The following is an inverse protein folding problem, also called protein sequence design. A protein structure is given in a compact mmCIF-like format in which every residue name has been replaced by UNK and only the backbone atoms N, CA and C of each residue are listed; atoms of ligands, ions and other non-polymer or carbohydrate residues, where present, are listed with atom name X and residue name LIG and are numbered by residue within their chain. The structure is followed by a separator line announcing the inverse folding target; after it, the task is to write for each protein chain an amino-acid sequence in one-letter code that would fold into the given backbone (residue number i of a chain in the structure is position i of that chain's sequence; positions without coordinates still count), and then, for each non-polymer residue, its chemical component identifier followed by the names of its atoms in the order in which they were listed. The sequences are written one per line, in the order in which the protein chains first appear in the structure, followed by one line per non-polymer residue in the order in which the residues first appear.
data_IF_147104387696
#
_entry.id   IF_147104387696
#
_cell.length_a   1.000
_cell.length_b   1.000
_cell.length_c   1.000
_cell.angle_alpha   90.00
_cell.angle_beta   90.00
_cell.angle_gamma   90.00
#
_symmetry.space_group_name_H-M   'P 1'
#
loop_
_entity.id
_entity.type
_entity.pdbx_description
1 polymer ?
#
# COMPACT_ATOMS: atom_id res chain seq x y z
N UNK A 1 49.77 -29.15 4.82
CA UNK A 1 51.69 -28.45 3.99
C UNK A 1 50.45 -26.88 3.71
N UNK A 2 51.21 -25.69 3.60
CA UNK A 2 51.14 -24.65 3.80
C UNK A 2 51.28 -24.08 2.14
N UNK A 3 50.75 -23.76 1.37
CA UNK A 3 51.41 -22.94 0.21
C UNK A 3 50.57 -21.62 0.36
N UNK A 4 51.95 -20.44 0.29
CA UNK A 4 51.60 -18.94 0.41
C UNK A 4 51.39 -18.62 -0.96
N UNK A 5 50.68 -17.72 -1.70
CA UNK A 5 50.70 -17.59 -2.80
C UNK A 5 50.62 -15.44 -2.76
N UNK A 6 51.66 -14.53 -2.59
CA UNK A 6 51.60 -13.36 -2.51
C UNK A 6 50.82 -13.01 -3.75
N UNK A 7 50.13 -11.85 -3.82
CA UNK A 7 49.49 -11.27 -4.86
C UNK A 7 50.48 -9.88 -4.77
N UNK A 8 51.16 -9.54 -5.63
CA UNK A 8 51.92 -8.36 -6.34
C UNK A 8 50.61 -7.46 -6.28
N UNK A 9 50.98 -6.12 -6.00
CA UNK A 9 50.33 -4.75 -6.73
C UNK A 9 50.83 -4.11 -7.48
N UNK A 10 49.98 -3.75 -8.39
CA UNK A 10 49.78 -2.55 -9.72
C UNK A 10 48.80 -1.76 -9.83
N UNK A 11 49.11 -0.43 -9.07
CA UNK A 11 48.12 0.09 -8.79
C UNK A 11 47.82 0.95 -10.81
N UNK A 12 46.69 0.78 -10.68
CA UNK A 12 46.78 1.81 -12.26
C UNK A 12 45.78 2.73 -11.97
N UNK A 13 46.22 3.99 -11.99
CA UNK A 13 45.68 5.41 -12.45
C UNK A 13 45.18 5.74 -13.85
N UNK A 14 44.00 6.41 -13.38
CA UNK A 14 42.87 6.54 -13.94
C UNK A 14 42.63 8.10 -13.62
N UNK A 15 43.53 8.86 -14.44
CA UNK A 15 42.86 10.48 -14.71
C UNK A 15 41.35 11.07 -14.27
N UNK A 16 41.00 11.68 -13.65
CA UNK A 16 39.74 12.55 -13.84
C UNK A 16 39.86 13.49 -15.24
N UNK A 17 38.48 13.55 -15.59
CA UNK A 17 38.96 14.70 -16.93
C UNK A 17 37.12 14.80 -16.91
N UNK A 18 37.04 16.05 -15.99
CA UNK A 18 36.19 16.93 -16.61
C UNK A 18 35.36 17.67 -17.82
N UNK A 19 34.29 17.39 -18.25
CA UNK A 19 34.07 18.33 -18.88
C UNK A 19 33.04 19.52 -18.61
N UNK A 20 33.31 20.78 -18.67
CA UNK A 20 32.63 21.67 -18.57
C UNK A 20 32.00 21.68 -19.78
N UNK A 21 30.48 22.12 -19.71
CA UNK A 21 29.49 22.32 -20.65
C UNK A 21 28.89 23.68 -19.89
N UNK A 22 28.93 24.79 -20.73
CA UNK A 22 28.63 26.31 -20.13
C UNK A 22 27.09 26.63 -20.29
N UNK A 23 26.49 26.95 -19.37
CA UNK A 23 25.38 27.90 -19.87
C UNK A 23 25.17 28.64 -20.54
N UNK A 24 24.30 29.20 -21.49
CA UNK A 24 23.51 30.20 -21.96
C UNK A 24 23.06 29.70 -23.35
N UNK A 25 21.31 29.75 -22.71
CA UNK A 25 20.97 30.19 -23.81
C UNK A 25 19.12 30.70 -23.12
N UNK A 26 19.16 32.22 -23.07
CA UNK A 26 18.20 32.60 -22.61
C UNK A 26 17.02 32.70 -23.85
N UNK A 27 15.89 32.96 -23.21
CA UNK A 27 14.50 33.82 -23.82
C UNK A 27 13.85 32.82 -24.96
N UNK A 28 12.67 33.42 -24.16
CA UNK A 28 11.56 33.84 -24.62
C UNK A 28 9.69 33.63 -23.62
N UNK A 29 9.78 35.05 -22.86
CA UNK A 29 8.78 34.90 -22.57
C UNK A 29 7.60 35.09 -23.40
N UNK A 30 6.74 34.20 -23.64
CA UNK A 30 5.25 34.89 -24.44
C UNK A 30 4.10 34.54 -23.55
N UNK A 31 3.51 35.94 -22.79
CA UNK A 31 2.41 35.66 -22.80
C UNK A 31 1.01 35.60 -23.12
N UNK A 32 0.25 34.61 -22.48
CA UNK A 32 -1.01 34.48 -23.42
C UNK A 32 -2.31 34.75 -22.31
N UNK A 33 -2.48 35.67 -22.26
CA UNK A 33 -4.15 35.92 -21.48
C UNK A 33 -5.28 35.77 -22.42
N UNK A 34 -5.67 34.59 -21.44
CA UNK A 34 -7.31 34.18 -22.44
C UNK A 34 -8.10 34.53 -21.16
N UNK A 35 -8.46 35.72 -20.95
CA UNK A 35 -9.96 35.99 -20.27
C UNK A 35 -11.20 35.66 -21.16
N UNK A 36 -11.92 34.58 -21.16
CA UNK A 36 -13.27 34.49 -21.47
C UNK A 36 -14.10 34.37 -20.52
N UNK A 37 -15.28 35.46 -20.87
CA UNK A 37 -16.09 35.57 -19.97
C UNK A 37 -17.32 34.48 -20.02
N UNK A 38 -17.74 34.61 -18.60
CA UNK A 38 -18.86 33.14 -18.53
C UNK A 38 -20.20 33.81 -19.06
N UNK A 39 -20.79 33.46 -19.85
CA UNK A 39 -21.89 33.81 -20.44
C UNK A 39 -23.66 33.51 -19.22
N UNK A 40 -23.95 34.28 -18.83
CA UNK A 40 -25.01 34.21 -18.21
C UNK A 40 -25.84 34.04 -19.24
N UNK A 41 -26.74 32.96 -18.74
CA UNK A 41 -27.89 32.46 -20.08
C UNK A 41 -29.39 33.03 -19.50
N UNK A 42 -29.74 33.99 -20.22
CA UNK A 42 -31.27 34.32 -19.73
C UNK A 42 -31.97 33.89 -20.44
N UNK A 43 -33.06 33.08 -19.68
CA UNK A 43 -34.13 32.05 -20.09
C UNK A 43 -35.30 33.17 -19.95
N UNK A 44 -35.74 33.65 -20.79
CA UNK A 44 -37.08 34.16 -21.17
C UNK A 44 -38.24 33.49 -21.57
N UNK A 45 -38.61 33.21 -20.73
CA UNK A 45 -39.95 32.76 -21.03
C UNK A 45 -40.87 33.76 -22.41
N UNK A 46 -41.28 33.78 -23.06
CA UNK A 46 -42.24 34.18 -23.87
C UNK A 46 -43.19 33.03 -24.53
N UNK A 47 -43.96 32.86 -23.91
CA UNK A 47 -45.50 32.00 -24.71
C UNK A 47 -46.53 32.83 -24.67
N UNK A 48 -47.00 33.63 -25.45
CA UNK A 48 -48.33 34.37 -25.67
C UNK A 48 -49.40 33.25 -25.47
N UNK A 49 -50.39 33.26 -24.43
CA UNK A 49 -51.63 33.21 -24.87
C UNK A 49 -52.35 33.83 -25.01
N UNK A 50 -53.25 33.44 -26.13
CA UNK A 50 -54.54 33.92 -26.99
C UNK A 50 -55.89 33.71 -26.22
N UNK A 51 -56.20 34.83 -25.94
CA UNK A 51 -57.66 35.17 -25.26
C UNK A 51 -58.48 35.34 -26.41
N UNK A 52 -59.64 33.83 -26.07
CA UNK A 52 -60.47 34.03 -27.22
C UNK A 52 -61.73 34.22 -26.43
N UNK A 53 -62.27 35.49 -26.37
CA UNK A 53 -63.94 35.64 -25.96
C UNK A 53 -65.27 34.94 -27.12
N UNK A 54 -66.15 34.69 -25.72
CA UNK A 54 -67.32 34.90 -25.82
C UNK A 54 -68.39 33.73 -25.45
N UNK A 55 -69.72 33.89 -25.45
CA UNK A 55 -70.38 34.84 -24.47
C UNK A 55 -71.22 34.27 -23.40
N UNK A 56 -71.58 35.12 -22.64
CA UNK A 56 -72.62 34.92 -21.05
C UNK A 56 -73.49 34.14 -21.78
N UNK A 57 -74.00 33.13 -20.98
CA UNK A 57 -75.73 33.19 -19.98
C UNK A 57 -75.66 32.62 -19.42
N UNK A 58 -76.71 33.35 -18.13
CA UNK A 58 -77.06 33.32 -17.30
C UNK A 58 -77.96 32.40 -16.59
N UNK A 59 -77.63 30.96 -15.44
CA UNK A 59 -78.56 30.73 -14.64
C UNK A 59 -77.71 30.99 -13.84
N UNK A 60 -78.86 30.86 -12.08
CA UNK A 60 -78.80 31.41 -10.99
C UNK A 60 -79.02 29.94 -10.32
N UNK A 61 -78.40 29.20 -9.55
CA UNK A 61 -78.48 28.37 -8.89
C UNK A 61 -77.65 28.13 -7.69
N UNK A 62 -78.95 28.62 -6.38
CA UNK A 62 -78.44 28.84 -4.97
C UNK A 62 -78.22 27.72 -4.55
N UNK A 63 -76.75 27.12 -3.99
CA UNK A 63 -76.90 26.00 -3.52
C UNK A 63 -75.28 26.51 -1.86
N UNK A 64 -76.27 26.15 -0.69
CA UNK A 64 -75.58 26.48 0.37
C UNK A 64 -74.31 25.31 0.59
N UNK A 65 -73.24 25.83 0.07
CA UNK A 65 -71.64 25.02 0.95
C UNK A 65 -71.67 25.10 2.45
N UNK A 66 -71.83 24.04 2.78
CA UNK A 66 -71.57 23.87 4.28
C UNK A 66 -70.09 24.28 4.65
N UNK A 67 -70.52 25.18 5.56
CA UNK A 67 -69.10 25.62 6.80
C UNK A 67 -68.38 24.62 7.56
N UNK A 68 -67.81 23.43 6.62
CA UNK A 68 -67.16 22.32 7.43
C UNK A 68 -65.85 22.43 6.61
N UNK A 69 -65.39 22.94 5.87
CA UNK A 69 -64.00 22.65 5.54
C UNK A 69 -62.84 23.84 6.40
N UNK A 70 -63.44 24.51 6.85
CA UNK A 70 -62.54 25.43 7.44
C UNK A 70 -61.69 25.27 9.29
N UNK A 71 -62.76 24.13 9.71
CA UNK A 71 -62.43 23.46 11.38
C UNK A 71 -61.19 22.33 10.86
N UNK A 72 -61.11 21.67 9.70
CA UNK A 72 -60.13 20.14 9.61
C UNK A 72 -58.75 21.01 9.29
N UNK A 73 -58.83 22.37 8.37
CA UNK A 73 -57.43 22.97 7.99
C UNK A 73 -57.25 23.02 9.40
N UNK A 74 -57.65 23.87 10.39
CA UNK A 74 -57.13 24.67 11.32
C UNK A 74 -56.49 23.67 12.39
N UNK A 75 -57.13 22.68 12.55
CA UNK A 75 -56.80 21.06 13.28
C UNK A 75 -55.41 20.76 12.57
N UNK A 76 -55.17 20.41 11.66
CA UNK A 76 -54.01 20.08 10.61
C UNK A 76 -52.86 20.71 11.15
N UNK A 77 -52.96 22.13 10.42
CA UNK A 77 -52.35 23.29 10.90
C UNK A 77 -50.94 23.30 12.44
N UNK A 78 -52.14 22.93 13.49
CA UNK A 78 -51.80 23.66 14.75
C UNK A 78 -51.18 21.57 15.19
N UNK A 79 -51.36 20.39 14.52
CA UNK A 79 -50.73 19.20 14.84
C UNK A 79 -49.63 19.55 14.05
N UNK A 80 -49.22 19.68 12.75
CA UNK A 80 -48.23 20.42 12.09
C UNK A 80 -47.02 21.15 13.21
N UNK A 81 -47.35 21.93 13.62
CA UNK A 81 -46.82 22.97 14.52
C UNK A 81 -46.21 22.68 15.55
N UNK A 82 -46.97 21.77 16.35
CA UNK A 82 -47.06 20.79 17.98
C UNK A 82 -45.64 19.76 17.12
N UNK A 83 -46.00 19.51 15.60
CA UNK A 83 -44.94 18.50 15.48
C UNK A 83 -43.47 19.15 15.19
N UNK A 84 -43.49 20.23 14.80
CA UNK A 84 -42.47 21.05 13.97
C UNK A 84 -41.75 21.58 15.36
N UNK A 85 -42.25 21.78 15.90
CA UNK A 85 -42.55 22.19 17.37
C UNK A 85 -41.30 20.83 18.35
N UNK A 86 -42.04 20.17 18.50
CA UNK A 86 -41.49 18.35 18.93
C UNK A 86 -40.06 18.59 18.39
N UNK A 87 -40.27 18.30 16.93
CA UNK A 87 -38.49 17.78 15.84
C UNK A 87 -37.95 18.98 16.43
N UNK A 88 -38.03 20.45 16.44
CA UNK A 88 -36.94 21.37 17.07
C UNK A 88 -36.03 21.16 18.30
N UNK A 89 -36.85 21.02 19.05
CA UNK A 89 -36.92 20.19 20.53
C UNK A 89 -36.17 18.92 20.75
N UNK A 90 -36.26 18.03 20.07
CA UNK A 90 -35.45 17.08 19.77
C UNK A 90 -33.97 16.78 19.15
N UNK A 91 -34.38 17.94 18.00
CA UNK A 91 -32.78 18.63 17.69
C UNK A 91 -31.96 18.86 18.10
N UNK A 92 -32.34 19.93 19.11
CA UNK A 92 -31.93 20.85 19.89
C UNK A 92 -31.26 19.69 21.37
N UNK A 93 -32.07 18.62 21.58
CA UNK A 93 -31.72 17.76 22.68
C UNK A 93 -30.27 16.52 22.01
N UNK A 94 -30.62 16.22 20.93
CA UNK A 94 -29.76 15.78 19.92
C UNK A 94 -28.41 16.47 19.82
N UNK A 95 -28.69 17.65 19.82
CA UNK A 95 -27.12 18.18 19.34
C UNK A 95 -26.22 18.84 20.80
N UNK A 96 -27.25 18.76 21.70
CA UNK A 96 -26.65 18.98 23.01
C UNK A 96 -25.75 17.51 23.75
N UNK A 97 -26.67 16.87 23.31
CA UNK A 97 -25.64 15.24 23.84
C UNK A 97 -24.66 14.94 22.74
N UNK A 98 -24.63 15.06 21.51
CA UNK A 98 -23.46 15.36 20.46
C UNK A 98 -22.32 16.37 20.97
N UNK A 99 -22.57 17.26 21.49
CA UNK A 99 -21.55 18.10 22.06
C UNK A 99 -21.43 18.23 23.01
N UNK A 100 -22.16 17.29 24.17
CA UNK A 100 -21.48 16.91 24.88
C UNK A 100 -20.64 15.35 25.05
N UNK A 101 -21.13 14.54 24.68
CA UNK A 101 -20.02 13.54 24.36
C UNK A 101 -18.82 13.79 23.28
N UNK A 102 -19.11 14.93 22.44
CA UNK A 102 -17.58 15.32 21.83
C UNK A 102 -16.92 15.41 23.10
N UNK A 103 -17.11 16.48 23.67
CA UNK A 103 -16.70 17.17 24.60
C UNK A 103 -16.22 15.93 25.71
N UNK A 104 -16.42 15.49 25.93
CA UNK A 104 -16.26 13.99 26.78
C UNK A 104 -15.31 13.51 26.41
N UNK A 105 -15.27 12.75 24.95
CA UNK A 105 -14.14 12.25 24.14
C UNK A 105 -12.81 13.18 23.79
N UNK A 106 -12.85 14.68 24.30
CA UNK A 106 -12.08 15.63 23.43
C UNK A 106 -11.36 15.54 25.32
N UNK A 107 -12.38 15.58 26.26
CA UNK A 107 -11.94 15.70 27.71
C UNK A 107 -11.01 14.25 28.31
N UNK A 108 -11.37 13.24 27.71
CA UNK A 108 -10.32 11.78 28.16
C UNK A 108 -9.28 11.57 27.34
N UNK A 109 -8.77 12.38 26.33
CA UNK A 109 -7.60 12.61 25.49
C UNK A 109 -6.93 13.38 25.62
N UNK A 110 -7.55 14.78 26.29
CA UNK A 110 -6.92 16.18 26.76
C UNK A 110 -5.91 15.64 28.08
N UNK A 111 -6.50 14.90 28.87
CA UNK A 111 -6.18 14.10 30.08
C UNK A 111 -5.49 12.65 30.59
N UNK A 112 -5.41 12.66 29.47
CA UNK A 112 -4.94 10.91 29.17
C UNK A 112 -5.49 9.84 29.35
N UNK A 113 -6.85 10.18 29.69
CA UNK A 113 -7.75 8.77 30.49
C UNK A 113 -7.78 7.87 29.25
N UNK A 114 -6.69 6.85 29.37
CA UNK A 114 -7.31 5.48 28.30
C UNK A 114 -7.78 4.19 28.84
N UNK A 115 -8.79 3.86 28.47
CA UNK A 115 -9.37 2.80 29.28
C UNK A 115 -8.53 1.40 28.70
N UNK A 116 -7.81 1.12 28.98
CA UNK A 116 -6.88 0.30 28.57
C UNK A 116 -5.94 0.17 27.68
N UNK A 117 -4.76 0.68 28.07
CA UNK A 117 -3.00 -0.38 27.49
C UNK A 117 -1.80 0.40 28.14
N UNK A 118 -1.42 -0.72 28.71
CA UNK A 118 0.46 -0.60 29.11
C UNK A 118 1.04 -0.43 27.84
N UNK A 119 0.42 -0.51 26.39
CA UNK A 119 1.20 -0.39 25.52
C UNK A 119 2.32 0.46 25.13
N UNK A 120 3.11 0.57 24.24
CA UNK A 120 3.82 1.74 23.83
C UNK A 120 3.46 1.68 22.37
N UNK A 121 3.87 3.19 21.92
CA UNK A 121 3.54 3.23 20.42
C UNK A 121 4.74 4.17 20.62
N UNK A 122 5.62 3.88 19.15
CA UNK A 122 6.64 4.88 18.51
C UNK A 122 6.31 5.25 17.31
N UNK A 123 6.19 6.50 17.24
CA UNK A 123 5.97 7.35 16.29
C UNK A 123 7.33 8.12 15.55
N UNK A 124 7.44 8.16 14.08
CA UNK A 124 8.41 8.66 13.25
C UNK A 124 8.09 10.30 12.81
N UNK A 125 8.51 11.07 13.19
CA UNK A 125 8.48 12.64 12.96
C UNK A 125 9.53 13.33 12.11
N UNK A 126 9.55 13.29 10.73
CA UNK A 126 10.30 12.99 9.74
C UNK A 126 10.73 15.14 9.82
N UNK A 127 11.71 15.38 9.26
CA UNK A 127 12.43 16.33 9.33
C UNK A 127 11.44 17.13 8.35
N UNK A 128 10.86 18.70 8.88
CA UNK A 128 9.87 19.71 8.15
C UNK A 128 8.80 19.31 8.28
N UNK A 129 8.22 18.34 8.90
CA UNK A 129 6.92 17.79 8.79
C UNK A 129 6.51 18.99 9.83
N UNK A 130 4.83 19.56 8.97
CA UNK A 130 4.26 20.49 9.97
C UNK A 130 3.14 19.43 10.50
N UNK A 131 2.83 20.60 11.86
CA UNK A 131 2.02 20.03 13.09
C UNK A 131 0.56 19.00 12.36
N UNK A 132 0.18 19.39 10.73
CA UNK A 132 -0.73 18.68 10.36
C UNK A 132 -0.62 17.16 10.23
N UNK A 133 0.65 17.03 9.14
CA UNK A 133 1.31 15.89 8.93
C UNK A 133 1.60 14.78 10.60
N UNK A 134 2.55 15.53 11.34
CA UNK A 134 2.35 14.91 12.91
C UNK A 134 1.35 14.60 13.35
N UNK A 135 0.28 15.42 13.77
CA UNK A 135 -1.04 14.72 13.51
C UNK A 135 -1.51 13.59 13.49
N UNK A 136 -1.25 13.33 11.86
CA UNK A 136 -2.00 11.72 11.11
C UNK A 136 -1.11 10.70 11.75
N UNK A 137 0.45 11.07 11.13
CA UNK A 137 1.28 10.23 11.93
C UNK A 137 1.14 9.57 13.20
N UNK A 138 1.08 10.42 14.55
CA UNK A 138 0.33 10.21 15.59
C UNK A 138 -0.99 9.62 16.15
N UNK A 139 -1.83 9.80 15.35
CA UNK A 139 -2.95 8.76 14.90
C UNK A 139 -3.34 7.43 14.45
N UNK A 140 -2.37 7.48 12.90
CA UNK A 140 -1.88 6.14 12.62
C UNK A 140 -1.22 5.06 13.32
N UNK A 141 0.27 5.87 14.13
CA UNK A 141 0.61 4.71 15.46
C UNK A 141 -0.41 4.92 16.38
N UNK A 142 -1.49 4.97 16.91
CA UNK A 142 -2.39 5.30 17.86
C UNK A 142 -1.84 5.92 18.85
N UNK A 143 -1.00 7.06 18.93
CA UNK A 143 -0.46 7.61 20.28
C UNK A 143 -1.65 8.66 20.27
N UNK A 144 -2.77 8.83 19.66
CA UNK A 144 -3.63 9.95 19.60
C UNK A 144 -5.08 9.29 18.85
N UNK A 145 -6.51 9.48 19.07
CA UNK A 145 -7.83 8.86 18.69
C UNK A 145 -8.02 10.02 17.14
N UNK A 146 -7.56 11.19 17.39
CA UNK A 146 -8.26 12.38 16.67
C UNK A 146 -7.10 13.35 16.04
N UNK A 147 -6.87 13.34 14.95
CA UNK A 147 -5.62 14.27 14.54
C UNK A 147 -6.18 15.70 14.27
N UNK A 148 -7.30 15.77 14.29
CA UNK A 148 -8.10 17.27 14.04
C UNK A 148 -7.80 17.96 15.79
N UNK A 149 -8.14 17.09 16.47
CA UNK A 149 -8.44 17.70 18.22
C UNK A 149 -6.83 18.04 18.25
N UNK A 150 -6.06 17.10 18.06
CA UNK A 150 -4.47 17.38 18.14
C UNK A 150 -4.47 18.69 18.00
N UNK A 151 -4.40 18.87 16.76
CA UNK A 151 -4.24 20.21 15.98
C UNK A 151 -4.98 21.80 16.70
N UNK A 152 -5.87 21.30 16.75
CA UNK A 152 -6.85 22.56 17.62
C UNK A 152 -6.02 22.65 18.92
N UNK A 153 -5.94 21.56 19.64
CA UNK A 153 -5.10 21.75 21.10
C UNK A 153 -3.05 22.58 20.70
N UNK A 154 -2.68 21.81 19.96
CA UNK A 154 -1.60 22.92 19.05
C UNK A 154 -1.67 24.28 18.99
N UNK A 155 -2.70 24.32 18.15
CA UNK A 155 -2.83 25.56 18.20
C UNK A 155 -3.13 26.89 18.89
N UNK A 156 -4.06 26.09 20.46
CA UNK A 156 -4.64 27.33 20.97
C UNK A 156 -3.48 26.84 22.38
N UNK A 157 -3.26 26.13 21.86
CA UNK A 157 -1.34 25.93 23.46
C UNK A 157 -0.06 26.64 23.15
N UNK A 158 -0.12 27.19 21.68
CA UNK A 158 1.33 27.77 21.01
C UNK A 158 2.07 26.89 20.67
N UNK A 159 1.54 25.38 20.44
CA UNK A 159 2.62 24.39 19.99
C UNK A 159 2.86 24.25 18.44
N UNK A 160 2.24 24.73 17.55
CA UNK A 160 1.83 25.00 16.03
C UNK A 160 3.85 25.47 15.73
N UNK A 161 3.92 24.25 14.79
CA UNK A 161 5.30 24.42 14.36
C UNK A 161 6.47 25.00 15.03
N UNK A 162 6.92 24.20 16.66
CA UNK A 162 7.30 24.20 17.66
C UNK A 162 7.99 22.80 17.88
N UNK A 163 7.70 21.69 17.44
CA UNK A 163 7.84 20.23 17.11
C UNK A 163 9.65 19.78 16.55
N UNK A 164 10.04 19.36 17.36
CA UNK A 164 11.28 18.46 16.57
C UNK A 164 10.76 17.35 16.11
N UNK A 165 11.58 17.01 15.10
CA UNK A 165 12.17 15.83 14.43
C UNK A 165 12.79 15.01 15.20
N UNK A 166 12.39 13.60 14.88
CA UNK A 166 12.95 12.10 15.19
C UNK A 166 12.05 11.08 15.84
N UNK A 167 12.33 10.40 16.42
CA UNK A 167 11.68 8.88 17.06
C UNK A 167 11.21 9.21 18.11
N UNK A 168 9.95 9.44 18.44
CA UNK A 168 9.35 9.38 19.92
C UNK A 168 8.78 8.25 19.67
N UNK A 169 9.05 7.29 21.66
CA UNK A 169 8.15 6.45 21.97
C UNK A 169 7.24 6.87 22.85
N UNK A 170 5.87 6.69 22.80
CA UNK A 170 5.00 7.38 23.60
C UNK A 170 4.32 6.05 24.45
N UNK A 171 3.73 6.36 25.77
CA UNK A 171 3.26 4.86 26.41
C UNK A 171 1.35 5.66 26.38
N UNK A 172 0.94 4.77 25.87
CA UNK A 172 -0.75 4.83 25.77
C UNK A 172 -1.57 5.85 26.44
N UNK A 173 -0.77 6.07 27.49
CA UNK A 173 -2.12 6.91 28.55
C UNK A 173 -1.29 8.59 29.00
N UNK A 174 -0.47 8.95 27.66
CA UNK A 174 -0.62 10.21 27.78
C UNK A 174 -1.37 11.40 27.09
N UNK A 175 -1.37 11.98 28.00
CA UNK A 175 -2.58 13.09 27.03
C UNK A 175 -1.67 14.23 26.05
N UNK A 176 -2.66 14.70 25.53
CA UNK A 176 -2.32 15.89 24.35
C UNK A 176 -1.09 16.75 25.42
N UNK A 177 -1.16 17.35 26.03
CA UNK A 177 -0.33 18.33 26.39
C UNK A 177 1.02 17.08 26.99
N UNK A 178 1.04 16.46 27.35
CA UNK A 178 2.51 15.39 27.94
C UNK A 178 3.22 15.10 25.84
N UNK A 179 2.08 14.51 25.06
CA UNK A 179 2.69 14.13 23.52
C UNK A 179 3.21 15.80 23.20
N UNK A 180 2.23 16.79 23.39
CA UNK A 180 3.40 17.73 22.73
C UNK A 180 4.48 18.53 23.42
N UNK A 181 4.73 17.89 25.24
CA UNK A 181 5.81 18.34 25.28
C UNK A 181 6.97 17.37 25.00
N UNK A 182 7.11 16.60 24.88
CA UNK A 182 7.78 15.35 24.34
C UNK A 182 7.83 15.68 22.81
N UNK A 183 7.21 16.25 22.18
CA UNK A 183 7.87 16.66 20.75
C UNK A 183 8.55 17.61 20.81
N UNK A 184 8.55 18.95 21.85
CA UNK A 184 9.37 19.79 22.15
C UNK A 184 10.96 19.20 22.42
N UNK A 185 10.96 18.04 23.25
CA UNK A 185 12.06 17.69 23.54
C UNK A 185 12.67 17.08 21.94
N UNK A 186 13.81 16.87 22.43
CA UNK A 186 14.95 16.57 21.13
C UNK A 186 14.64 15.05 21.31
N UNK A 187 13.95 14.37 20.21
CA UNK A 187 13.47 12.95 20.03
C UNK A 187 15.21 12.48 19.47
N UNK A 188 14.93 11.02 20.31
CA UNK A 188 16.08 10.19 19.94
C UNK A 188 16.50 10.64 18.79
N UNK A 189 18.19 10.99 18.76
CA UNK A 189 18.45 11.44 17.75
C UNK A 189 18.71 10.33 16.59
N UNK A 190 18.14 10.00 15.54
CA UNK A 190 18.82 10.03 14.25
C UNK A 190 20.28 8.92 14.10
N UNK A 191 19.38 8.14 14.33
CA UNK A 191 20.46 6.78 14.03
C UNK A 191 19.47 5.98 13.20
N UNK A 192 19.08 6.94 12.35
CA UNK A 192 18.02 6.07 10.99
C UNK A 192 19.26 5.70 9.81
N UNK A 193 19.14 4.88 9.35
CA UNK A 193 19.99 4.65 8.24
C UNK A 193 18.94 4.53 6.99
N UNK A 194 19.00 4.63 5.98
CA UNK A 194 18.55 4.50 3.96
C UNK A 194 19.29 3.52 3.41
N UNK A 195 17.91 1.84 3.77
CA UNK A 195 18.56 0.94 3.23
C UNK A 195 17.58 0.33 2.29
N UNK A 196 18.32 -0.08 1.16
CA UNK A 196 17.29 -0.49 -0.18
C UNK A 196 17.34 -2.09 -0.16
N UNK A 197 16.19 -2.63 -0.08
CA UNK A 197 15.98 -4.43 -0.33
C UNK A 197 15.50 -4.14 -1.47
N UNK A 198 16.24 -5.10 -2.46
CA UNK A 198 16.37 -5.01 -3.98
C UNK A 198 15.22 -5.94 -4.00
N UNK A 199 14.16 -6.30 -5.28
CA UNK A 199 13.80 -7.32 -5.89
C UNK A 199 14.56 -8.50 -6.08
N UNK A 200 14.28 -9.20 -5.77
CA UNK A 200 14.45 -10.84 -5.59
C UNK A 200 15.22 -11.37 -4.30
N UNK A 201 15.59 -10.02 -3.24
CA UNK A 201 15.87 -10.91 -2.27
C UNK A 201 14.96 -11.44 -1.28
N UNK A 202 15.67 -13.03 -0.65
CA UNK A 202 14.80 -13.57 0.03
C UNK A 202 14.90 -13.15 1.44
N UNK A 203 14.09 -13.62 2.54
CA UNK A 203 14.31 -13.30 3.94
C UNK A 203 15.71 -13.44 4.63
N UNK A 204 16.57 -14.22 4.01
CA UNK A 204 17.48 -14.51 4.53
C UNK A 204 18.52 -13.07 3.86
N UNK A 205 18.60 -12.79 2.58
CA UNK A 205 19.02 -11.74 2.33
C UNK A 205 18.76 -10.61 2.86
N UNK A 206 17.95 -10.10 3.21
CA UNK A 206 16.84 -9.78 4.18
C UNK A 206 17.96 -9.27 5.39
N UNK A 207 17.52 -9.94 6.22
CA UNK A 207 18.03 -10.19 7.43
C UNK A 207 19.59 -9.83 6.97
N UNK A 208 20.77 -10.61 5.96
CA UNK A 208 21.83 -10.13 6.28
C UNK A 208 22.05 -8.53 5.66
N UNK A 209 21.24 -7.34 5.04
CA UNK A 209 21.34 -6.35 4.85
C UNK A 209 21.07 -5.83 5.73
N UNK A 210 20.05 -5.87 6.59
CA UNK A 210 19.37 -5.26 7.82
C UNK A 210 20.69 -5.10 8.83
N UNK A 211 21.45 -6.11 9.01
CA UNK A 211 22.60 -6.57 10.14
C UNK A 211 23.89 -5.95 9.63
N UNK A 212 24.27 -5.97 8.03
CA UNK A 212 24.76 -5.11 7.87
C UNK A 212 24.72 -3.54 7.82
N UNK A 213 23.38 -2.87 8.10
CA UNK A 213 23.11 -1.35 8.48
C UNK A 213 22.80 -1.76 9.52
N UNK A 214 23.45 -2.37 10.52
CA UNK A 214 22.49 -2.53 11.73
C UNK A 214 21.61 -1.89 12.32
N UNK A 215 20.65 -2.62 11.51
CA UNK A 215 19.34 -2.14 11.78
C UNK A 215 18.81 -2.79 12.59
N UNK A 216 19.40 -4.35 12.58
CA UNK A 216 18.69 -5.34 13.54
C UNK A 216 19.46 -6.89 13.93
N UNK A 217 19.57 -7.63 14.78
CA UNK A 217 20.79 -9.10 14.17
C UNK A 217 19.34 -10.08 13.71
N UNK A 218 19.94 -11.01 13.02
CA UNK A 218 19.39 -12.13 12.94
C UNK A 218 18.54 -12.43 13.71
N UNK A 219 18.90 -12.64 15.19
CA UNK A 219 17.87 -13.02 16.36
C UNK A 219 16.40 -12.02 16.43
N UNK A 220 17.17 -11.46 16.37
CA UNK A 220 16.07 -10.24 16.70
C UNK A 220 14.78 -10.44 15.52
N UNK A 221 15.21 -10.24 14.34
CA UNK A 221 14.88 -10.33 13.54
C UNK A 221 13.69 -11.41 13.28
N UNK A 222 14.16 -12.93 13.80
CA UNK A 222 13.74 -14.43 13.20
C UNK A 222 12.37 -14.01 14.81
N UNK A 223 12.89 -13.72 16.12
CA UNK A 223 12.01 -13.86 16.74
C UNK A 223 11.12 -12.35 16.91
N UNK A 224 11.50 -11.51 16.28
CA UNK A 224 10.06 -10.50 16.02
C UNK A 224 8.90 -10.88 14.98
N UNK A 225 9.75 -11.93 14.07
CA UNK A 225 8.83 -12.24 12.70
C UNK A 225 7.80 -13.22 13.32
N UNK A 226 7.83 -14.14 14.04
CA UNK A 226 7.61 -15.06 14.64
C UNK A 226 6.45 -14.69 16.46
N UNK A 227 6.53 -13.60 16.65
CA UNK A 227 6.48 -13.04 18.22
C UNK A 227 5.60 -11.50 17.92
N UNK A 228 5.97 -11.11 16.75
CA UNK A 228 5.16 -9.77 16.61
C UNK A 228 4.25 -9.73 16.45
N UNK A 229 3.13 -8.59 16.38
CA UNK A 229 1.74 -8.98 16.41
C UNK A 229 1.60 -7.90 14.75
N UNK A 230 1.23 -8.41 13.94
CA UNK A 230 0.82 -7.63 12.69
C UNK A 230 -0.59 -7.70 12.25
N UNK A 231 -1.45 -7.66 12.98
CA UNK A 231 -3.18 -7.72 12.97
C UNK A 231 -3.38 -6.56 12.49
N UNK A 232 -2.73 -5.48 11.85
CA UNK A 232 -3.16 -4.34 11.42
C UNK A 232 -2.79 -4.54 9.87
N UNK A 233 -2.27 -5.74 9.50
CA UNK A 233 -2.02 -6.06 7.61
C UNK A 233 -3.04 -6.82 7.21
N UNK A 234 -3.56 -6.22 6.37
CA UNK A 234 -5.14 -6.39 5.88
C UNK A 234 -4.78 -8.14 5.84
N UNK A 235 -3.50 -8.74 5.07
CA UNK A 235 -3.10 -9.80 3.92
C UNK A 235 -2.97 -11.16 5.26
N UNK A 236 -2.45 -10.46 6.68
CA UNK A 236 -1.98 -11.38 7.54
C UNK A 236 -2.39 -12.94 7.98
N UNK A 237 -3.52 -12.76 7.83
CA UNK A 237 -4.48 -14.40 7.88
C UNK A 237 -4.25 -15.20 6.82
N UNK A 238 -3.70 -14.52 5.57
CA UNK A 238 -3.80 -15.63 4.24
C UNK A 238 -2.52 -16.06 4.57
N UNK A 239 -1.13 -15.92 5.02
CA UNK A 239 -0.53 -16.78 4.96
C UNK A 239 -0.54 -18.06 5.35
N UNK A 240 -0.01 -18.93 4.99
CA UNK A 240 -0.11 -20.18 5.46
C UNK A 240 1.13 -20.76 6.21
N UNK A 241 1.17 -20.25 7.09
CA UNK A 241 2.43 -20.37 8.75
C UNK A 241 2.74 -21.59 8.58
N UNK A 242 2.18 -22.23 8.61
CA UNK A 242 2.14 -23.95 8.81
C UNK A 242 2.87 -24.26 7.55
N UNK A 243 2.88 -24.35 6.45
CA UNK A 243 3.33 -24.54 5.01
C UNK A 243 4.64 -24.03 5.06
N UNK A 244 5.19 -22.75 5.28
CA UNK A 244 6.07 -22.10 4.52
C UNK A 244 7.35 -22.12 5.73
N UNK A 245 8.40 -21.86 4.70
CA UNK A 245 10.20 -21.62 5.49
C UNK A 245 9.76 -20.54 6.41
N UNK A 246 10.07 -19.41 6.04
CA UNK A 246 9.86 -17.99 6.91
C UNK A 246 8.39 -17.93 6.25
N UNK A 247 8.39 -16.77 7.97
CA UNK A 247 6.56 -16.91 7.59
C UNK A 247 6.25 -15.87 6.65
N UNK A 248 7.42 -14.28 6.67
CA UNK A 248 6.70 -13.40 5.51
C UNK A 248 7.48 -13.28 4.43
N UNK A 249 8.32 -14.69 3.93
CA UNK A 249 8.94 -14.60 2.49
C UNK A 249 7.95 -14.30 1.07
N UNK A 250 8.44 -13.42 0.62
CA UNK A 250 7.21 -12.79 -0.80
C UNK A 250 6.50 -11.45 -0.20
N UNK A 251 6.80 -11.38 1.14
CA UNK A 251 5.69 -10.62 1.66
C UNK A 251 6.33 -9.32 2.01
N UNK A 252 8.17 -9.11 2.18
CA UNK A 252 8.69 -8.11 2.65
C UNK A 252 9.07 -7.11 1.30
N UNK A 253 8.02 -6.53 0.89
CA UNK A 253 7.96 -5.30 -0.26
C UNK A 253 9.37 -4.75 -0.77
N UNK A 254 9.77 -5.11 -1.83
CA UNK A 254 11.44 -4.65 -2.26
C UNK A 254 11.33 -3.13 -2.03
N UNK A 255 11.75 -2.41 -1.45
CA UNK A 255 12.07 -0.61 -1.86
C UNK A 255 12.86 -0.05 -1.27
N UNK A 256 13.35 1.26 -1.39
CA UNK A 256 14.41 1.82 -0.83
C UNK A 256 13.35 2.53 1.00
N UNK A 257 14.04 2.12 2.02
CA UNK A 257 13.01 2.35 3.44
C UNK A 257 14.01 3.05 4.73
N UNK A 258 13.44 4.15 5.37
CA UNK A 258 14.72 4.84 6.68
C UNK A 258 14.01 3.61 7.63
N UNK A 259 15.03 3.18 8.47
CA UNK A 259 15.08 2.64 9.36
C UNK A 259 15.60 3.32 10.35
N UNK A 260 15.29 2.69 11.67
CA UNK A 260 16.14 3.61 13.06
C UNK A 260 16.98 2.04 13.97
N UNK A 261 18.00 2.64 14.21
CA UNK A 261 18.93 1.86 14.96
C UNK A 261 18.77 1.88 16.35
N UNK A 262 18.12 1.83 17.28
CA UNK A 262 18.27 2.21 18.35
C UNK A 262 17.82 1.29 19.49
N UNK A 263 16.97 0.06 19.77
CA UNK A 263 16.29 -0.99 19.93
C UNK A 263 16.80 -2.07 19.12
N UNK A 264 17.55 -3.63 19.02
CA UNK A 264 17.33 -4.18 18.65
C UNK A 264 15.96 -5.24 17.69
N UNK A 265 15.37 -5.82 18.87
CA UNK A 265 14.21 -6.25 18.99
C UNK A 265 12.86 -5.19 18.60
N UNK A 266 12.78 -4.07 18.83
CA UNK A 266 11.78 -3.15 18.61
C UNK A 266 12.02 -2.88 17.00
N UNK A 267 13.63 -2.42 16.77
CA UNK A 267 14.43 -2.10 15.42
C UNK A 267 13.50 -3.44 14.04
N UNK A 268 13.69 -4.40 14.64
CA UNK A 268 13.48 -5.78 13.82
C UNK A 268 11.73 -5.56 13.66
N UNK A 269 10.95 -6.07 14.03
CA UNK A 269 9.41 -5.55 14.43
C UNK A 269 8.97 -4.20 13.68
N UNK A 270 9.48 -2.78 14.17
CA UNK A 270 9.17 -1.73 13.27
C UNK A 270 9.59 -1.86 11.65
N UNK A 271 11.29 -2.78 10.96
CA UNK A 271 11.42 -3.04 9.96
C UNK A 271 10.26 -3.56 9.15
N UNK A 272 9.66 -5.27 10.03
CA UNK A 272 9.03 -5.89 9.28
C UNK A 272 7.92 -5.30 9.02
N UNK A 273 6.94 -4.60 9.96
CA UNK A 273 6.05 -4.10 9.72
C UNK A 273 6.32 -2.97 8.44
N UNK A 274 7.20 -2.31 9.00
CA UNK A 274 7.01 -1.01 7.69
C UNK A 274 7.31 -1.50 6.11
N UNK A 275 7.98 -3.14 5.94
CA UNK A 275 7.71 -3.55 4.80
C UNK A 275 6.52 -4.38 4.40
N UNK A 276 5.82 -4.58 5.60
CA UNK A 276 4.60 -5.28 5.27
C UNK A 276 3.39 -4.49 4.76
N UNK A 277 3.70 -3.31 5.60
CA UNK A 277 2.84 -2.23 5.07
C UNK A 277 2.72 -1.59 4.10
N UNK A 278 4.32 -1.57 2.96
CA UNK A 278 4.39 -1.55 1.49
C UNK A 278 3.85 -2.26 1.22
N UNK A 279 3.91 -3.52 1.21
CA UNK A 279 3.00 -4.81 0.49
C UNK A 279 1.98 -4.33 0.56
N UNK A 280 0.89 -4.15 1.48
CA UNK A 280 -0.66 -3.58 1.42
C UNK A 280 -0.36 -2.78 0.75
N UNK A 281 0.18 -1.53 1.09
CA UNK A 281 0.08 -0.11 -0.04
C UNK A 281 -0.03 -0.90 -1.66
N UNK A 282 0.99 -1.55 -1.95
CA UNK A 282 1.17 -2.24 -3.66
C UNK A 282 -0.12 -2.57 -3.70
N UNK A 283 -0.63 -3.59 -3.26
CA UNK A 283 -1.72 -4.25 -3.50
C UNK A 283 -2.97 -3.38 -3.49
N UNK A 284 -3.11 -2.27 -4.62
CA UNK A 284 -4.40 -1.96 -4.55
C UNK A 284 -5.98 -2.91 -4.36
N UNK A 285 -7.13 -2.30 -4.48
CA UNK A 285 -7.93 -2.80 -4.27
C UNK A 285 -8.27 -3.58 -5.59
N UNK A 286 -7.66 -2.87 -6.26
CA UNK A 286 -7.95 -3.06 -8.01
C UNK A 286 -7.27 -4.32 -8.08
N UNK A 287 -6.30 -4.45 -7.70
CA UNK A 287 -5.26 -5.80 -7.73
C UNK A 287 -6.12 -7.13 -6.99
N UNK A 288 -6.43 -6.89 -5.58
CA UNK A 288 -7.58 -7.71 -4.73
C UNK A 288 -8.23 -7.80 -5.63
N UNK A 289 -9.05 -7.08 -6.23
CA UNK A 289 -10.07 -7.85 -6.73
C UNK A 289 -10.17 -8.52 -8.06
N UNK A 290 -8.45 -8.14 -8.93
CA UNK A 290 -8.67 -8.93 -9.97
C UNK A 290 -8.14 -10.64 -9.32
N UNK A 291 -7.33 -10.76 -8.20
CA UNK A 291 -7.14 -12.03 -7.98
C UNK A 291 -7.63 -13.00 -7.36
N UNK A 292 -9.21 -12.54 -6.57
CA UNK A 292 -10.63 -12.97 -6.21
C UNK A 292 -11.56 -13.14 -7.71
N UNK A 293 -11.05 -12.92 -8.59
CA UNK A 293 -11.92 -12.87 -9.87
C UNK A 293 -11.37 -14.07 -10.98
N UNK A 294 -9.85 -14.56 -10.18
CA UNK A 294 -9.44 -15.63 -10.97
C UNK A 294 -9.72 -16.66 -10.03
N UNK A 295 -10.09 -16.76 -8.51
CA UNK A 295 -10.53 -17.90 -8.14
C UNK A 295 -8.89 -18.72 -7.41
N UNK A 296 -8.12 -17.33 -6.68
CA UNK A 296 -6.71 -17.64 -6.47
C UNK A 296 -6.82 -16.93 -5.29
N UNK A 297 -5.77 -17.54 -4.55
CA UNK A 297 -5.56 -16.97 -3.19
C UNK A 297 -4.47 -15.52 -3.55
N UNK A 298 -4.16 -14.69 -2.77
CA UNK A 298 -3.23 -14.23 -2.63
C UNK A 298 -1.81 -15.16 -2.37
N UNK A 299 -1.79 -15.89 -1.64
CA UNK A 299 -0.70 -16.55 -1.45
C UNK A 299 -0.43 -17.39 -2.61
N UNK A 300 -0.86 -17.90 -3.35
CA UNK A 300 -0.92 -18.31 -4.68
C UNK A 300 -0.11 -17.98 -5.43
N UNK A 301 -0.49 -16.24 -6.26
CA UNK A 301 -0.14 -15.05 -6.51
C UNK A 301 0.92 -14.56 -6.02
N UNK A 302 1.46 -14.26 -5.10
CA UNK A 302 2.75 -14.29 -4.84
C UNK A 302 3.63 -15.21 -4.84
N UNK A 303 3.47 -16.49 -4.72
CA UNK A 303 4.26 -17.49 -5.00
C UNK A 303 4.26 -17.74 -6.33
N UNK A 304 3.90 -17.73 -7.10
CA UNK A 304 3.74 -17.81 -8.60
C UNK A 304 4.61 -16.24 -8.97
N UNK A 305 4.53 -15.37 -8.18
CA UNK A 305 5.26 -14.12 -8.44
C UNK A 305 6.82 -14.30 -7.94
N UNK A 306 7.00 -14.53 -7.33
CA UNK A 306 8.66 -15.08 -6.51
C UNK A 306 9.15 -15.95 -7.79
N UNK A 307 8.24 -16.85 -8.27
CA UNK A 307 9.00 -17.96 -9.12
C UNK A 307 9.27 -16.94 -10.68
N UNK A 308 8.06 -16.34 -11.22
CA UNK A 308 8.34 -15.30 -12.07
C UNK A 308 9.60 -14.77 -11.98
N UNK A 309 9.41 -13.84 -10.65
CA UNK A 309 10.79 -12.75 -10.65
C UNK A 309 12.55 -13.50 -10.79
N UNK A 310 12.70 -15.04 -10.49
CA UNK A 310 13.65 -15.30 -10.19
C UNK A 310 14.03 -15.89 -11.25
N UNK A 311 12.75 -16.02 -12.53
CA UNK A 311 12.77 -16.31 -13.96
C UNK A 311 13.33 -15.70 -15.09
N UNK A 312 12.72 -14.38 -14.63
CA UNK A 312 12.27 -13.10 -15.82
C UNK A 312 13.02 -12.15 -15.36
N UNK A 313 13.51 -11.99 -14.35
CA UNK A 313 13.84 -10.32 -13.42
C UNK A 313 14.56 -9.99 -14.51
N UNK A 314 15.81 -10.23 -16.25
CA UNK A 314 16.48 -9.67 -16.82
C UNK A 314 15.43 -8.93 -17.56
N UNK A 315 13.81 -9.47 -18.01
CA UNK A 315 13.14 -8.37 -18.88
C UNK A 315 12.07 -8.72 -18.37
N UNK A 316 11.45 -7.60 -18.00
CA UNK A 316 9.78 -7.29 -17.54
C UNK A 316 8.83 -7.65 -18.02
N UNK A 317 9.18 -7.33 -19.97
CA UNK A 317 8.00 -7.75 -20.66
C UNK A 317 8.12 -9.23 -21.04
N UNK A 318 8.97 -10.02 -20.44
CA UNK A 318 8.67 -11.60 -20.41
C UNK A 318 8.04 -12.12 -19.53
N UNK A 319 8.24 -11.25 -18.41
CA UNK A 319 7.15 -11.90 -16.89
C UNK A 319 5.64 -12.33 -17.22
N UNK A 320 5.22 -11.83 -17.98
CA UNK A 320 3.25 -12.05 -18.28
C UNK A 320 3.60 -13.16 -19.01
N UNK A 321 4.58 -13.48 -19.91
CA UNK A 321 4.50 -14.47 -21.01
C UNK A 321 5.50 -16.10 -19.89
N UNK A 322 6.66 -15.71 -19.21
CA UNK A 322 7.09 -16.72 -18.28
C UNK A 322 5.59 -16.98 -17.25
N UNK A 323 5.00 -16.16 -16.96
CA UNK A 323 3.75 -16.86 -15.83
C UNK A 323 2.73 -17.79 -16.52
N UNK A 324 2.33 -17.59 -17.81
CA UNK A 324 1.43 -18.07 -18.70
C UNK A 324 2.22 -18.98 -18.91
N UNK A 325 3.60 -19.43 -19.05
CA UNK A 325 4.02 -20.86 -19.30
C UNK A 325 4.09 -21.89 -18.06
N UNK A 326 4.05 -20.87 -16.93
CA UNK A 326 3.80 -21.78 -15.35
C UNK A 326 2.60 -22.52 -15.13
N UNK A 327 1.48 -21.33 -15.51
CA UNK A 327 0.21 -22.24 -15.26
C UNK A 327 -0.47 -22.87 -16.53
N UNK A 328 0.50 -22.63 -17.75
CA UNK A 328 -0.26 -23.94 -18.42
C UNK A 328 0.19 -25.33 -18.09
N UNK A 329 1.21 -24.98 -17.68
CA UNK A 329 2.03 -26.26 -16.26
C UNK A 329 1.23 -26.61 -15.73
N UNK A 330 0.53 -26.08 -15.24
CA UNK A 330 -0.15 -26.59 -13.70
C UNK A 330 -2.11 -26.67 -14.17
N UNK A 331 -2.01 -26.77 -15.59
CA UNK A 331 -3.35 -27.06 -16.30
C UNK A 331 -2.78 -28.56 -16.52
N UNK A 332 -1.70 -29.24 -16.82
CA UNK A 332 -1.32 -30.42 -17.49
C UNK A 332 -2.44 -31.46 -16.53
N UNK A 333 -2.85 -32.40 -17.78
CA UNK A 333 -3.00 -33.65 -17.03
C UNK A 333 -2.15 -34.22 -15.88
N UNK A 334 -1.40 -34.64 -16.10
CA UNK A 334 -0.05 -35.19 -14.99
C UNK A 334 1.25 -35.76 -16.13
N UNK A 335 2.23 -35.09 -14.84
CA UNK A 335 2.02 -34.55 -13.92
C UNK A 335 2.34 -33.48 -13.71
N UNK A 336 1.69 -32.27 -12.85
CA UNK A 336 1.73 -30.89 -12.54
C UNK A 336 3.21 -30.60 -12.29
N UNK A 337 4.07 -30.88 -12.60
CA UNK A 337 5.79 -30.13 -12.36
C UNK A 337 5.98 -28.95 -13.14
N UNK A 338 6.12 -27.83 -12.01
CA UNK A 338 6.79 -26.70 -12.66
C UNK A 338 8.24 -26.52 -13.06
N UNK A 339 8.94 -27.08 -12.95
CA UNK A 339 10.22 -27.44 -12.77
C UNK A 339 10.92 -26.09 -12.95
N UNK A 340 10.85 -25.25 -12.36
CA UNK A 340 11.30 -24.24 -11.82
C UNK A 340 12.59 -24.48 -11.16
N UNK A 341 14.14 -24.33 -11.63
CA UNK A 341 15.50 -24.39 -10.91
C UNK A 341 15.37 -23.57 -9.77
N UNK A 342 14.79 -22.31 -9.36
CA UNK A 342 15.66 -21.91 -8.40
C UNK A 342 14.69 -22.34 -6.89
N UNK A 343 13.71 -23.07 -7.17
CA UNK A 343 12.76 -23.78 -6.43
C UNK A 343 13.15 -25.24 -5.59
N UNK A 344 14.60 -25.41 -6.47
CA UNK A 344 14.92 -26.76 -6.56
C UNK A 344 16.15 -26.30 -4.99
N UNK A 345 16.50 -24.81 -5.34
CA UNK A 345 17.89 -24.34 -4.58
C UNK A 345 17.14 -23.78 -3.21
N UNK A 346 15.83 -23.20 -2.90
CA UNK A 346 15.43 -22.37 -2.21
C UNK A 346 14.65 -23.66 -0.64
N UNK A 347 15.02 -23.48 0.55
CA UNK A 347 16.11 -22.84 1.07
C UNK A 347 16.83 -23.81 1.49
N UNK A 348 17.76 -23.69 1.20
CA UNK A 348 18.69 -24.30 1.28
C UNK A 348 18.62 -26.24 0.76
N UNK A 349 17.99 -26.22 -0.39
CA UNK A 349 17.73 -27.19 -1.47
C UNK A 349 16.81 -28.32 -0.63
N UNK A 350 15.65 -27.38 0.58
CA UNK A 350 14.82 -28.23 0.78
C UNK A 350 13.46 -28.52 -0.21
N UNK A 351 13.37 -30.18 -0.08
CA UNK A 351 12.69 -30.81 -1.52
C UNK A 351 11.23 -30.62 -1.27
N UNK A 352 10.59 -29.87 -0.13
CA UNK A 352 8.95 -29.66 -0.40
C UNK A 352 9.03 -28.59 -1.22
N UNK A 353 9.85 -27.63 -1.54
CA UNK A 353 10.39 -26.62 -2.20
C UNK A 353 9.99 -27.07 -3.88
N UNK A 354 11.29 -27.80 -4.33
CA UNK A 354 11.88 -28.27 -5.50
C UNK A 354 10.31 -28.46 -6.96
N UNK A 355 10.08 -28.15 -7.32
CA UNK A 355 8.61 -28.15 -8.41
C UNK A 355 9.03 -28.90 -9.79
N UNK A 356 10.35 -29.73 -9.18
CA UNK A 356 10.92 -30.63 -10.50
C UNK A 356 10.35 -32.35 -10.01
N UNK A 357 9.80 -32.14 -8.56
CA UNK A 357 10.15 -33.16 -8.14
C UNK A 357 8.27 -33.03 -7.26
N UNK A 358 8.09 -32.07 -6.93
CA UNK A 358 7.15 -32.07 -6.35
C UNK A 358 5.75 -31.35 -7.30
N UNK A 359 4.52 -31.87 -7.38
CA UNK A 359 3.25 -31.52 -8.32
C UNK A 359 2.76 -29.78 -7.61
N UNK A 360 2.04 -29.29 -8.46
CA UNK A 360 1.97 -27.51 -8.27
C UNK A 360 2.87 -26.60 -7.44
N UNK A 361 1.84 -25.24 -7.30
CA UNK A 361 2.76 -24.20 -6.83
C UNK A 361 3.92 -25.14 -5.19
N UNK A 362 4.84 -24.96 -5.09
CA UNK A 362 5.85 -24.78 -3.59
C UNK A 362 4.87 -24.40 -2.67
N UNK A 363 5.17 -24.28 -1.20
CA UNK A 363 4.78 -24.13 -0.42
C UNK A 363 4.69 -22.74 0.08
N UNK A 364 5.21 -21.78 -0.41
CA UNK A 364 5.22 -20.76 -0.47
C UNK A 364 6.17 -19.44 -1.40
N UNK A 365 6.20 -18.26 -1.44
CA UNK A 365 7.39 -17.78 -2.01
C UNK A 365 8.71 -17.58 -1.65
N UNK A 366 9.60 -17.68 -2.88
CA UNK A 366 10.68 -18.09 -2.79
C UNK A 366 11.80 -16.56 -2.64
N UNK A 367 11.44 -15.65 -3.07
CA UNK A 367 11.62 -14.51 -2.65
C UNK A 367 10.40 -12.82 -2.34
N UNK A 368 11.37 -11.88 -2.38
CA UNK A 368 9.92 -10.78 -2.86
C UNK A 368 10.56 -10.11 -3.90
N UNK A 369 8.90 -10.44 -4.23
CA UNK A 369 8.81 -10.27 -5.82
C UNK A 369 8.55 -8.59 -6.17
N UNK A 370 9.07 -8.27 -7.66
CA UNK A 370 8.71 -6.40 -7.80
C UNK A 370 7.39 -6.46 -7.96
N UNK A 371 6.46 -6.10 -7.90
CA UNK A 371 5.16 -5.21 -8.72
C UNK A 371 5.19 -5.49 -10.37
N UNK A 372 5.79 -5.69 -10.96
CA UNK A 372 5.97 -6.17 -12.40
C UNK A 372 5.55 -7.64 -12.18
N UNK A 373 6.44 -8.77 -11.70
CA UNK A 373 5.88 -9.87 -11.17
C UNK A 373 4.76 -9.91 -10.85
N UNK A 374 4.22 -9.32 -9.64
CA UNK A 374 2.99 -9.82 -8.68
C UNK A 374 2.01 -9.29 -10.04
N UNK A 375 2.39 -8.41 -11.04
CA UNK A 375 1.27 -8.02 -11.73
C UNK A 375 1.01 -9.00 -13.21
N UNK A 376 2.28 -9.38 -13.31
CA UNK A 376 2.79 -10.71 -14.65
C UNK A 376 1.72 -12.02 -13.90
N UNK A 377 1.64 -12.62 -12.24
CA UNK A 377 1.16 -13.54 -12.11
C UNK A 377 -0.48 -13.41 -12.05
N UNK A 378 -0.85 -12.08 -11.54
CA UNK A 378 -2.20 -11.43 -11.92
C UNK A 378 -2.74 -11.58 -13.28
N UNK A 379 -1.57 -10.96 -14.04
CA UNK A 379 -2.17 -10.89 -15.91
C UNK A 379 -1.37 -11.56 -16.21
N UNK A 380 -1.24 -13.18 -16.50
CA UNK A 380 -0.47 -13.73 -17.46
C UNK A 380 -0.94 -13.49 -19.01
N UNK A 381 0.09 -13.73 -19.86
CA UNK A 381 -0.37 -13.23 -21.41
C UNK A 381 -1.37 -14.40 -21.79
N UNK A 382 -2.06 -13.60 -22.43
CA UNK A 382 -3.39 -14.30 -22.63
C UNK A 382 -2.92 -14.96 -23.98
N UNK A 383 -3.96 -15.62 -24.83
CA UNK A 383 -3.77 -16.79 -25.67
C UNK A 383 -2.38 -17.51 -26.01
N UNK A 384 -1.30 -17.78 -24.60
CA UNK A 384 -0.26 -18.24 -25.18
C UNK A 384 0.12 -19.43 -24.60
N UNK A 385 -0.24 -20.71 -25.53
CA UNK A 385 -0.44 -21.89 -25.40
C UNK A 385 1.06 -22.55 -25.15
N UNK A 386 2.42 -21.55 -25.21
CA UNK A 386 3.67 -22.47 -24.72
C UNK A 386 4.00 -22.98 -23.15
N UNK A 387 4.54 -24.10 -23.10
CA UNK A 387 4.85 -24.95 -22.19
C UNK A 387 6.19 -24.84 -21.39
N UNK A 388 7.15 -24.60 -22.35
CA UNK A 388 8.55 -24.36 -22.22
C UNK A 388 9.46 -23.32 -22.90
N UNK A 389 10.36 -22.93 -21.85
CA UNK A 389 10.91 -21.82 -22.53
C UNK A 389 12.45 -22.00 -22.11
N UNK A 390 13.34 -21.53 -22.59
CA UNK A 390 14.72 -21.13 -22.68
C UNK A 390 14.96 -19.65 -22.43
N UNK A 391 16.71 -19.16 -21.99
CA UNK A 391 16.73 -17.99 -22.13
C UNK A 391 18.51 -17.75 -22.41
N UNK A 392 18.48 -17.29 -23.40
CA UNK A 392 20.23 -17.02 -24.11
C UNK A 392 21.14 -16.83 -23.39
N UNK A 393 22.74 -16.58 -23.14
CA UNK A 393 23.40 -15.39 -22.66
C UNK A 393 23.26 -13.97 -22.55
N UNK A 394 22.06 -13.26 -24.33
CA UNK A 394 21.92 -12.16 -24.35
C UNK A 394 20.27 -11.69 -23.62
N UNK A 395 19.96 -12.67 -22.89
CA UNK A 395 18.48 -12.49 -21.86
C UNK A 395 17.69 -12.37 -23.34
N UNK A 396 17.46 -13.36 -24.06
CA UNK A 396 16.85 -13.79 -25.23
C UNK A 396 15.92 -14.56 -24.79
N UNK A 397 14.57 -14.92 -24.62
CA UNK A 397 13.85 -15.96 -24.34
C UNK A 397 12.97 -16.04 -25.48
N UNK A 398 13.11 -17.80 -25.35
CA UNK A 398 12.53 -19.04 -26.29
C UNK A 398 11.80 -19.75 -26.01
N UNK A 399 10.35 -19.20 -26.75
CA UNK A 399 9.04 -20.50 -26.12
C UNK A 399 9.04 -21.76 -26.93
N UNK A 400 8.43 -22.32 -26.32
CA UNK A 400 8.13 -23.94 -27.52
C UNK A 400 6.94 -24.67 -26.76
N UNK A 401 6.43 -25.33 -27.64
CA UNK A 401 5.02 -25.98 -27.10
C UNK A 401 5.34 -27.33 -26.80
N UNK A 402 6.00 -27.97 -26.99
CA UNK A 402 6.80 -29.68 -27.02
C UNK A 402 8.16 -29.66 -26.08
N UNK A 403 8.50 -30.28 -25.37
CA UNK A 403 9.30 -30.84 -24.73
C UNK A 403 11.09 -31.07 -26.25
N UNK A 404 10.14 -31.47 -27.16
CA UNK A 404 11.01 -31.87 -28.09
C UNK A 404 11.57 -30.52 -28.93
N UNK A 405 10.38 -29.38 -28.86
CA UNK A 405 10.91 -28.21 -29.78
C UNK A 405 11.69 -27.16 -28.86
N UNK A 406 11.81 -27.61 -27.40
CA UNK A 406 12.47 -27.26 -26.54
C UNK A 406 14.05 -27.67 -26.45
N UNK A 407 14.58 -29.01 -26.59
CA UNK A 407 15.88 -29.28 -27.26
C UNK A 407 15.86 -29.00 -28.32
N UNK A 408 15.65 -28.84 -29.19
CA UNK A 408 16.21 -28.55 -30.48
C UNK A 408 16.08 -27.09 -30.41
N UNK A 409 15.87 -26.17 -29.62
CA UNK A 409 16.21 -25.01 -29.29
C UNK A 409 17.30 -24.76 -28.67
N UNK A 410 17.25 -25.32 -27.60
CA UNK A 410 18.85 -25.64 -26.55
C UNK A 410 19.97 -26.41 -27.58
N UNK A 411 19.68 -27.05 -28.58
CA UNK A 411 20.89 -27.59 -28.97
C UNK A 411 21.31 -26.72 -30.04
N UNK A 412 20.51 -26.10 -30.82
CA UNK A 412 20.41 -24.89 -31.88
C UNK A 412 21.50 -23.38 -30.81
N UNK A 413 21.04 -23.15 -29.34
CA UNK A 413 21.34 -22.56 -28.79
C UNK A 413 23.17 -22.73 -28.61
N UNK A 414 23.32 -23.99 -27.86
CA UNK A 414 24.60 -24.74 -27.96
C UNK A 414 25.02 -24.59 -29.37
N UNK A 415 24.81 -24.41 -30.37
CA UNK A 415 25.81 -24.85 -31.46
C UNK A 415 25.83 -23.45 -32.00
N UNK A 416 25.75 -22.15 -31.70
CA UNK A 416 25.95 -20.38 -31.40
C UNK A 416 26.76 -19.95 -30.40
N UNK A 417 26.97 -20.78 -29.22
CA UNK A 417 27.83 -20.28 -27.93
C UNK A 417 27.13 -19.27 -27.42
N UNK A 418 25.30 -19.98 -27.07
CA UNK A 418 24.47 -18.88 -26.36
C UNK A 418 23.68 -19.13 -25.29
N UNK A 419 24.16 -20.51 -25.37
CA UNK A 419 23.90 -21.55 -24.21
C UNK A 419 24.12 -21.75 -22.82
N UNK A 420 23.82 -20.84 -21.71
CA UNK A 420 24.05 -20.55 -20.38
C UNK A 420 24.43 -21.64 -19.46
N UNK A 421 23.78 -22.96 -19.70
CA UNK A 421 23.24 -24.42 -18.62
C UNK A 421 24.53 -25.16 -19.04
#
# INVERSE_FOLDING_TARGET
MKSNLKCDGKGINMKKENPNINNDEIINKEELNNNTPIQEDDFSLSSGFKISESPITEESEYIKSSNNDTRISRSARRKNKRLRAILGVLAIILSAVFLATSFLLFMSEYLGIKLNSSATCTVDIKQGSGTSAIASELKEAGAINSSLMFRIYCKLAGYDGTFKYGVYTFKNELGYKEIAQLLQEEGEQNNSVEVTIPERASVDDIIEILEKNNVCTRNDFIKAMKSGNYTDISFINEIEKEKVFYLFEGYLFPDTYIFYNYDSEECAELAIRKMLKRTDEMLTDELKEAIKKQNKTLHEIITMASIVELEASASVNEMPKVAAVFYNRLEWDEPKYLGSSPTAEYPYGNGRYNTNNNEGLPPGPLCSPSLSAIKAAIYPQEDFAYTYFVTDSENKFYYNETYTGHNQTIAKLKQQGKWLG
#
